data_IF_101914058392
#
_entry.id   IF_101914058392
#
_cell.length_a   1.000
_cell.length_b   1.000
_cell.length_c   1.000
_cell.angle_alpha   90.00
_cell.angle_beta   90.00
_cell.angle_gamma   90.00
#
_symmetry.space_group_name_H-M   'P 1'
#
loop_
_entity.id
_entity.type
_entity.pdbx_description
1 polymer ?
#
# COMPACT_ATOMS: atom_id res chain seq x y z
N UNK A 1 22.22 5.11 37.02
CA UNK A 1 21.20 4.61 36.72
C UNK A 1 20.24 5.64 35.84
N UNK A 2 20.27 5.36 34.70
CA UNK A 2 20.03 6.30 33.81
C UNK A 2 20.23 6.23 32.13
N UNK A 3 19.79 5.10 31.52
CA UNK A 3 19.91 4.69 30.07
C UNK A 3 18.64 4.08 29.82
N UNK A 4 17.35 4.94 29.94
CA UNK A 4 15.98 4.70 29.04
C UNK A 4 15.71 5.90 27.67
N UNK A 5 16.76 6.70 28.02
CA UNK A 5 15.88 8.16 26.85
C UNK A 5 16.87 7.98 25.35
N UNK A 6 17.84 7.70 25.63
CA UNK A 6 18.52 7.60 24.19
C UNK A 6 17.59 6.53 23.14
N UNK A 7 16.90 5.16 23.57
CA UNK A 7 16.53 4.37 22.87
C UNK A 7 15.36 5.22 22.09
N UNK A 8 14.57 5.87 22.86
CA UNK A 8 13.01 6.32 22.74
C UNK A 8 13.13 7.45 20.99
N UNK A 9 14.48 8.19 21.37
CA UNK A 9 14.52 8.80 19.70
C UNK A 9 14.84 8.16 18.50
N UNK A 10 16.22 7.05 18.64
CA UNK A 10 16.25 6.18 17.45
C UNK A 10 14.95 5.76 17.33
N UNK A 11 14.01 5.04 17.75
CA UNK A 11 12.95 4.03 17.26
C UNK A 11 11.48 5.21 17.31
N UNK A 12 11.75 6.57 17.28
CA UNK A 12 10.62 7.24 17.25
C UNK A 12 11.64 7.95 15.23
N UNK A 13 12.63 8.11 15.01
CA UNK A 13 12.83 8.24 14.13
C UNK A 13 12.78 7.21 12.71
N UNK A 14 12.83 6.05 13.10
CA UNK A 14 12.69 4.92 12.44
C UNK A 14 11.06 4.82 12.18
N UNK A 15 10.31 4.95 13.22
CA UNK A 15 8.76 4.60 12.98
C UNK A 15 8.41 5.81 12.15
N UNK A 16 8.93 6.88 12.65
CA UNK A 16 8.67 8.56 11.01
C UNK A 16 9.23 8.24 9.83
N UNK A 17 10.82 7.65 9.82
CA UNK A 17 10.54 7.35 8.33
C UNK A 17 9.72 6.18 7.71
N UNK A 18 9.50 4.87 8.45
CA UNK A 18 8.51 4.00 8.23
C UNK A 18 7.53 4.25 7.33
N UNK A 19 6.28 5.45 8.18
CA UNK A 19 5.51 6.24 7.90
C UNK A 19 5.13 6.58 6.60
N UNK A 20 6.67 6.87 6.20
CA UNK A 20 6.52 8.04 4.70
C UNK A 20 6.67 6.43 3.20
N UNK A 21 6.95 5.15 3.74
CA UNK A 21 6.90 3.79 2.87
C UNK A 21 5.31 3.19 2.84
N UNK A 22 5.54 3.28 4.03
CA UNK A 22 3.70 2.15 4.26
C UNK A 22 2.71 2.15 3.30
N UNK A 23 2.57 3.85 2.41
CA UNK A 23 1.67 3.32 1.30
C UNK A 23 1.99 2.98 0.15
N UNK A 24 3.60 2.64 -0.47
CA UNK A 24 4.18 1.75 -1.31
C UNK A 24 4.53 0.62 -0.92
N UNK A 25 4.72 -0.08 0.88
CA UNK A 25 4.40 -1.53 0.75
C UNK A 25 2.98 -2.08 1.02
N UNK A 26 2.12 -1.21 1.54
CA UNK A 26 0.66 -1.89 1.02
C UNK A 26 -0.34 -1.59 -0.28
N UNK A 27 0.76 -0.43 -1.35
CA UNK A 27 0.28 -0.74 -2.46
C UNK A 27 0.69 -1.88 -3.72
N UNK A 28 1.90 -2.26 -2.55
CA UNK A 28 3.09 -3.41 -3.56
C UNK A 28 1.64 -4.65 -2.84
N UNK A 29 1.68 -4.68 -1.99
CA UNK A 29 1.07 -6.05 -1.06
C UNK A 29 -0.46 -6.43 -2.28
N UNK A 30 -1.08 -4.97 -1.92
CA UNK A 30 -2.58 -5.17 -2.30
C UNK A 30 -2.17 -5.35 -4.19
N UNK A 31 -1.89 -4.57 -4.87
CA UNK A 31 -1.43 -5.10 -5.94
C UNK A 31 -0.88 -6.16 -6.33
N UNK A 32 0.08 -6.90 -5.67
CA UNK A 32 0.39 -8.38 -6.02
C UNK A 32 -0.78 -9.42 -5.58
N UNK A 33 -1.38 -9.06 -4.76
CA UNK A 33 -2.99 -9.90 -4.70
C UNK A 33 -4.23 -9.98 -5.38
N UNK A 34 -4.55 -8.32 -5.96
CA UNK A 34 -5.19 -8.17 -6.75
C UNK A 34 -5.27 -8.64 -8.33
N UNK A 35 -3.63 -8.90 -8.47
CA UNK A 35 -2.74 -8.93 -9.59
C UNK A 35 -3.33 -10.62 -9.47
N UNK A 36 -2.56 -11.65 -8.62
CA UNK A 36 -3.01 -13.06 -7.93
C UNK A 36 -3.61 -13.73 -8.57
N UNK A 37 -5.18 -13.17 -7.71
CA UNK A 37 -6.55 -13.17 -7.83
C UNK A 37 -7.09 -13.48 -9.02
N UNK A 38 -6.85 -11.88 -9.88
CA UNK A 38 -7.24 -11.71 -11.15
C UNK A 38 -6.67 -12.86 -12.28
N UNK A 39 -5.84 -13.14 -12.11
CA UNK A 39 -4.44 -13.79 -12.69
C UNK A 39 -5.06 -15.73 -12.03
N UNK A 40 -5.66 -15.74 -11.43
CA UNK A 40 -6.20 -17.42 -10.80
C UNK A 40 -7.69 -17.56 -11.57
N UNK A 41 -8.32 -16.39 -11.74
CA UNK A 41 -9.56 -16.28 -12.07
C UNK A 41 -9.94 -16.58 -13.18
N UNK A 42 -9.07 -15.76 -14.28
CA UNK A 42 -9.01 -15.56 -15.64
C UNK A 42 -8.72 -16.76 -16.24
N UNK A 43 -7.18 -17.37 -15.76
CA UNK A 43 -6.31 -18.41 -16.13
C UNK A 43 -6.49 -20.30 -15.93
N UNK A 44 -7.74 -20.16 -14.73
CA UNK A 44 -7.23 -21.34 -13.95
C UNK A 44 -6.03 -21.59 -13.11
N UNK A 45 -6.10 -22.47 -12.37
CA UNK A 45 -4.62 -23.09 -11.47
C UNK A 45 -4.17 -23.92 -12.42
N UNK A 46 -3.41 -23.21 -13.37
CA UNK A 46 -2.19 -24.35 -13.85
C UNK A 46 -0.48 -24.03 -13.10
N UNK A 47 0.19 -24.86 -13.91
CA UNK A 47 1.97 -24.55 -13.84
C UNK A 47 2.31 -23.67 -14.14
N UNK A 48 1.25 -22.88 -15.75
CA UNK A 48 1.85 -21.55 -15.56
C UNK A 48 1.39 -20.57 -14.85
N UNK A 49 0.76 -20.24 -13.99
CA UNK A 49 0.24 -19.40 -13.38
C UNK A 49 0.87 -18.31 -12.48
N UNK A 50 1.96 -18.92 -12.03
CA UNK A 50 3.31 -18.17 -11.09
C UNK A 50 3.81 -16.89 -12.25
N UNK A 51 4.20 -17.52 -13.52
CA UNK A 51 4.63 -17.04 -14.89
C UNK A 51 3.73 -16.53 -15.13
N UNK A 52 2.81 -16.26 -15.52
CA UNK A 52 1.73 -15.04 -15.97
C UNK A 52 1.38 -14.25 -15.06
N UNK A 53 1.01 -14.33 -13.47
CA UNK A 53 0.88 -13.79 -12.46
C UNK A 53 1.90 -12.79 -12.44
N UNK A 54 3.69 -13.31 -12.30
CA UNK A 54 4.51 -12.47 -12.19
C UNK A 54 4.61 -11.14 -13.20
N UNK A 55 4.17 -11.65 -15.06
CA UNK A 55 4.17 -10.24 -15.92
C UNK A 55 2.99 -9.71 -15.45
N UNK A 56 2.20 -9.93 -15.05
CA UNK A 56 1.00 -9.29 -14.97
C UNK A 56 1.48 -8.61 -14.05
N UNK A 57 1.45 -8.71 -12.72
CA UNK A 57 2.11 -8.13 -11.24
C UNK A 57 2.95 -7.38 -11.71
N UNK A 58 4.08 -7.50 -12.82
CA UNK A 58 5.02 -6.77 -12.78
C UNK A 58 4.48 -5.25 -13.96
N UNK A 59 3.67 -5.33 -14.65
CA UNK A 59 3.14 -4.27 -15.57
C UNK A 59 2.09 -3.53 -14.26
N UNK A 60 1.13 -4.17 -13.58
CA UNK A 60 0.54 -3.55 -12.66
C UNK A 60 1.18 -2.50 -11.24
N UNK A 61 2.04 -2.83 -11.46
CA UNK A 61 3.11 -3.10 -9.62
C UNK A 61 3.31 -1.52 -9.74
N UNK A 62 3.89 -0.57 -11.07
CA UNK A 62 4.36 0.65 -10.86
C UNK A 62 2.78 1.47 -11.30
N UNK A 63 1.95 0.69 -12.07
CA UNK A 63 0.51 1.30 -11.62
C UNK A 63 0.22 1.85 -10.61
N UNK A 64 -0.03 0.87 -9.44
CA UNK A 64 -0.43 0.92 -8.22
C UNK A 64 0.47 1.78 -7.01
N UNK A 65 2.00 1.66 -7.34
CA UNK A 65 2.67 2.43 -6.73
C UNK A 65 2.40 4.09 -6.96
N UNK A 66 2.46 4.27 -8.40
CA UNK A 66 2.07 5.94 -9.18
C UNK A 66 1.16 6.61 -8.52
N UNK A 67 -0.02 5.49 -8.63
CA UNK A 67 -1.76 5.76 -7.94
C UNK A 67 -1.53 6.20 -6.67
N UNK A 68 -0.49 4.99 -5.60
CA UNK A 68 -0.65 5.11 -3.93
C UNK A 68 -0.48 6.56 -3.87
N UNK A 69 1.30 7.12 -4.70
CA UNK A 69 1.21 8.56 -4.35
C UNK A 69 0.85 9.69 -4.87
N UNK A 70 0.27 9.38 -6.11
CA UNK A 70 -0.48 10.73 -6.54
C UNK A 70 -2.10 10.11 -5.83
N UNK A 71 -2.87 9.52 -5.24
CA UNK A 71 -3.99 9.88 -4.71
C UNK A 71 -3.80 9.92 -3.30
N UNK A 72 -2.93 9.91 -2.44
CA UNK A 72 -2.31 10.15 -1.53
C UNK A 72 -3.27 11.36 -0.86
N UNK A 73 -3.22 12.87 -1.92
CA UNK A 73 -3.37 14.10 -1.19
C UNK A 73 -5.54 13.35 -1.72
N UNK A 74 -5.52 12.94 -3.01
CA UNK A 74 -6.92 12.83 -3.05
C UNK A 74 -7.99 11.95 -1.98
N UNK A 75 -6.84 10.62 -1.12
CA UNK A 75 -7.51 10.14 -0.64
C UNK A 75 -7.98 11.06 0.55
N UNK A 76 -6.90 12.11 1.25
CA UNK A 76 -7.29 12.91 2.54
C UNK A 76 -8.34 13.89 1.89
N UNK A 77 -8.37 14.56 0.70
CA UNK A 77 -9.57 15.31 0.27
C UNK A 77 -11.09 14.54 0.71
N UNK A 78 -11.15 13.28 -0.03
CA UNK A 78 -12.49 12.87 -0.20
C UNK A 78 -12.78 12.37 1.51
N UNK A 79 -11.72 12.10 2.28
CA UNK A 79 -12.23 11.66 3.55
C UNK A 79 -12.37 12.75 4.10
N UNK A 80 -11.67 13.64 4.00
CA UNK A 80 -12.26 14.96 5.11
C UNK A 80 -13.50 15.98 4.43
N UNK A 81 -14.33 15.50 3.29
CA UNK A 81 -15.37 15.68 2.37
C UNK A 81 -16.52 15.01 2.97
N UNK A 82 -15.93 13.23 3.13
CA UNK A 82 -16.83 12.33 3.79
C UNK A 82 -16.74 12.65 5.54
N UNK A 83 -16.22 13.12 5.97
CA UNK A 83 -16.39 13.39 7.63
C UNK A 83 -16.68 14.88 7.38
N UNK A 84 -17.18 15.73 6.62
CA UNK A 84 -17.95 16.72 6.73
C UNK A 84 -19.29 16.54 6.79
N UNK A 85 -19.75 15.36 5.46
CA UNK A 85 -20.74 14.63 5.35
C UNK A 85 -21.64 14.22 6.43
N UNK A 86 -20.60 13.04 7.22
CA UNK A 86 -21.21 12.44 8.31
C UNK A 86 -21.27 13.28 9.61
N UNK A 87 -20.75 14.17 9.78
CA UNK A 87 -20.97 15.29 11.00
C UNK A 87 -22.10 16.30 10.76
N UNK A 88 -23.16 16.58 9.24
CA UNK A 88 -24.08 17.82 9.13
C UNK A 88 -25.32 16.89 9.00
N UNK A 89 -24.83 15.72 9.69
CA UNK A 89 -26.41 14.73 9.71
C UNK A 89 -26.62 14.48 11.14
#
# INVERSE_FOLDING_TARGET
>A
MSEPLAGAGHEQTVAARAARWQPACLATFMSAFVAAVVTALNTGVDAQLPARWLRAWAVAWPAAVTAAYACRPLAARCARGLARIATRG
#
